data_IF_975998135269
#
_entry.id   IF_975998135269
#
_cell.length_a   1.000
_cell.length_b   1.000
_cell.length_c   1.000
_cell.angle_alpha   90.00
_cell.angle_beta   90.00
_cell.angle_gamma   90.00
#
_symmetry.space_group_name_H-M   'P 1'
#
loop_
_entity.id
_entity.type
_entity.pdbx_description
1 polymer ?
#
# COMPACT_ATOMS: atom_id res chain seq x y z
N UNK A 1 -68.95 -1.67 29.42
CA UNK A 1 -67.56 -0.83 29.08
C UNK A 1 -66.90 -0.28 29.84
N UNK A 2 -65.94 -1.41 30.44
CA UNK A 2 -65.03 -0.43 31.65
C UNK A 2 -63.79 -1.05 31.87
N UNK A 3 -63.59 -2.32 30.46
CA UNK A 3 -62.35 -3.24 30.49
C UNK A 3 -61.31 -2.67 29.44
N UNK A 4 -61.74 -1.81 28.42
CA UNK A 4 -61.07 -1.14 27.62
C UNK A 4 -60.36 0.23 27.34
N UNK A 5 -60.40 0.61 28.99
CA UNK A 5 -59.60 1.94 29.11
C UNK A 5 -58.88 1.89 29.96
N UNK A 6 -58.66 0.58 30.38
CA UNK A 6 -57.21 0.53 31.66
C UNK A 6 -56.24 -0.06 30.29
N UNK A 7 -56.49 -0.49 29.35
CA UNK A 7 -55.32 -0.70 28.44
C UNK A 7 -54.77 0.42 27.68
N UNK A 8 -55.02 1.10 27.29
CA UNK A 8 -54.64 2.36 26.63
C UNK A 8 -54.34 3.52 27.47
N UNK A 9 -54.11 3.58 29.16
CA UNK A 9 -53.52 4.21 29.84
C UNK A 9 -52.01 3.53 30.19
N UNK A 10 -51.78 1.68 30.10
CA UNK A 10 -50.73 1.36 30.46
C UNK A 10 -49.38 1.70 28.84
N UNK A 11 -49.96 2.07 28.29
CA UNK A 11 -49.38 1.74 26.87
C UNK A 11 -48.64 3.39 26.87
N UNK A 12 -49.47 4.30 27.21
CA UNK A 12 -49.23 5.31 27.15
C UNK A 12 -48.04 6.32 28.27
N UNK A 13 -47.80 5.40 29.78
CA UNK A 13 -47.13 5.58 30.53
C UNK A 13 -45.34 4.73 30.42
N UNK A 14 -45.66 3.22 29.10
CA UNK A 14 -44.70 2.54 29.02
C UNK A 14 -44.18 3.55 28.38
N UNK A 15 -44.40 4.16 26.87
CA UNK A 15 -43.73 5.45 25.76
C UNK A 15 -43.32 6.40 26.69
N UNK A 16 -43.64 7.13 27.61
CA UNK A 16 -43.33 8.14 28.64
C UNK A 16 -42.28 7.64 29.58
N UNK A 17 -41.99 6.19 30.06
CA UNK A 17 -41.24 6.28 30.33
C UNK A 17 -39.83 5.57 29.55
N UNK A 18 -40.08 5.11 28.50
CA UNK A 18 -38.95 4.86 27.43
C UNK A 18 -38.57 6.53 26.68
N UNK A 19 -39.33 7.20 26.40
CA UNK A 19 -38.88 8.37 26.01
C UNK A 19 -38.08 9.23 27.06
N UNK A 20 -38.21 9.05 28.49
CA UNK A 20 -37.54 9.89 29.70
C UNK A 20 -36.18 9.28 29.96
N UNK A 21 -35.70 7.57 29.92
CA UNK A 21 -34.88 6.95 29.79
C UNK A 21 -33.55 7.82 28.71
N UNK A 22 -34.22 7.78 27.40
CA UNK A 22 -33.52 8.00 25.91
C UNK A 22 -33.16 9.48 26.18
N UNK A 23 -33.69 10.16 26.91
CA UNK A 23 -32.92 11.82 26.77
C UNK A 23 -32.22 11.56 28.44
N UNK A 24 -32.21 10.70 29.08
CA UNK A 24 -31.15 10.90 30.29
C UNK A 24 -29.48 10.01 29.90
N UNK A 25 -29.60 9.46 29.01
CA UNK A 25 -28.15 9.11 28.25
C UNK A 25 -27.42 9.68 27.50
N UNK A 26 -27.80 10.51 26.85
CA UNK A 26 -26.81 11.80 25.97
C UNK A 26 -26.92 13.09 26.54
N UNK A 27 -25.97 13.01 27.74
CA UNK A 27 -24.74 14.08 28.09
C UNK A 27 -23.97 13.28 28.95
N UNK A 28 -23.70 12.39 29.04
CA UNK A 28 -21.97 12.60 29.46
C UNK A 28 -21.06 13.14 28.27
N UNK A 29 -21.16 14.24 28.18
CA UNK A 29 -20.10 14.69 27.67
C UNK A 29 -18.76 14.60 29.23
N UNK A 30 -18.06 13.30 28.14
CA UNK A 30 -16.54 13.59 29.06
C UNK A 30 -16.19 14.82 29.20
N UNK A 31 -15.88 15.61 30.21
CA UNK A 31 -15.66 16.66 30.18
C UNK A 31 -14.04 16.66 29.41
N UNK A 32 -14.55 17.37 28.20
CA UNK A 32 -13.61 18.30 27.48
C UNK A 32 -12.74 18.87 28.16
N UNK A 33 -11.42 18.13 28.18
CA UNK A 33 -10.39 19.24 29.21
C UNK A 33 -10.10 20.57 28.72
N UNK A 34 -10.99 21.25 28.93
CA UNK A 34 -10.55 22.51 28.73
C UNK A 34 -8.66 22.88 29.51
N UNK A 35 -8.18 21.93 29.87
CA UNK A 35 -6.91 21.71 29.62
C UNK A 35 -6.55 22.95 28.50
N UNK A 36 -5.75 24.13 28.43
CA UNK A 36 -5.15 24.83 27.62
C UNK A 36 -4.43 23.83 27.63
N UNK A 37 -4.32 23.85 25.91
CA UNK A 37 -3.38 22.87 25.73
C UNK A 37 -1.72 22.96 25.90
N UNK A 38 -0.61 22.10 26.94
CA UNK A 38 0.16 22.99 26.62
C UNK A 38 0.97 23.06 25.64
N UNK A 39 1.28 24.19 25.09
CA UNK A 39 1.67 24.73 23.96
C UNK A 39 2.95 23.58 23.39
N UNK A 40 2.43 22.76 22.48
CA UNK A 40 2.93 21.43 22.34
C UNK A 40 4.69 21.79 21.41
N UNK A 41 5.73 22.05 22.20
CA UNK A 41 7.00 22.63 22.33
C UNK A 41 8.21 20.92 21.70
N UNK A 42 8.00 20.57 20.39
CA UNK A 42 8.53 19.69 20.57
C UNK A 42 10.21 19.76 20.14
N UNK A 43 10.63 18.55 21.17
CA UNK A 43 12.47 18.62 20.64
C UNK A 43 13.17 18.64 19.58
N UNK A 44 14.13 19.29 19.30
CA UNK A 44 14.80 18.86 17.68
C UNK A 44 15.08 18.17 17.42
N UNK A 45 15.70 16.68 19.03
CA UNK A 45 15.35 15.50 18.26
C UNK A 45 13.91 14.30 17.74
N UNK A 46 12.69 14.96 18.72
CA UNK A 46 11.28 14.13 18.30
C UNK A 46 11.23 14.82 17.39
N UNK A 47 11.38 16.13 16.58
CA UNK A 47 11.16 16.77 15.05
C UNK A 47 12.23 15.84 14.23
N UNK A 48 13.33 15.51 14.53
CA UNK A 48 14.29 14.22 13.36
C UNK A 48 13.97 13.17 13.53
N UNK A 49 13.34 12.49 14.45
CA UNK A 49 12.77 10.81 14.47
C UNK A 49 11.36 11.47 14.09
N UNK A 50 10.55 12.35 13.97
CA UNK A 50 9.52 12.63 13.26
C UNK A 50 9.23 13.04 11.54
N UNK A 51 10.79 13.67 11.39
CA UNK A 51 11.09 13.44 10.30
C UNK A 51 11.38 11.97 9.23
N UNK A 52 11.97 11.38 9.91
CA UNK A 52 12.45 10.07 9.33
C UNK A 52 11.13 9.08 9.65
N UNK A 53 9.99 9.55 10.55
CA UNK A 53 9.11 8.20 10.51
C UNK A 53 7.91 8.85 9.28
N UNK A 54 7.77 10.06 8.97
CA UNK A 54 7.32 10.44 7.91
C UNK A 54 7.86 9.83 6.45
N UNK A 55 8.97 9.60 7.05
CA UNK A 55 9.05 8.92 5.04
C UNK A 55 9.49 7.58 5.41
N UNK A 56 9.12 7.06 6.32
CA UNK A 56 9.14 5.66 6.91
C UNK A 56 7.26 5.08 6.32
N UNK A 57 6.25 5.80 7.27
CA UNK A 57 5.00 5.81 6.49
C UNK A 57 4.50 6.27 5.36
N UNK A 58 5.32 6.58 4.46
CA UNK A 58 5.29 7.52 3.12
C UNK A 58 4.12 7.90 2.98
N UNK A 59 4.06 9.64 3.75
CA UNK A 59 2.97 10.19 3.83
C UNK A 59 2.40 11.37 2.89
N UNK A 60 4.34 11.39 2.36
CA UNK A 60 4.16 12.18 0.54
C UNK A 60 3.66 11.53 -0.24
N UNK A 61 3.58 10.15 -0.43
CA UNK A 61 3.07 9.62 -1.56
C UNK A 61 1.89 9.47 -1.68
N UNK A 62 0.86 10.21 -0.79
CA UNK A 62 -0.33 10.55 -0.90
C UNK A 62 -1.19 12.01 -0.61
N UNK A 63 0.50 12.76 0.19
CA UNK A 63 -0.05 14.24 0.50
C UNK A 63 0.81 14.89 -0.31
N UNK A 64 1.55 14.58 -1.19
CA UNK A 64 2.47 15.32 -2.25
C UNK A 64 1.96 15.47 -3.61
N UNK A 65 1.59 16.08 -4.34
CA UNK A 65 1.11 15.60 -5.65
C UNK A 65 2.92 16.27 -6.76
N UNK A 66 2.68 15.91 -7.49
CA UNK A 66 3.79 16.22 -8.53
C UNK A 66 4.65 17.33 -8.11
N UNK A 67 3.89 18.51 -8.28
CA UNK A 67 3.90 19.85 -8.66
C UNK A 67 3.55 20.75 -8.04
N UNK A 68 3.57 19.41 -6.51
CA UNK A 68 2.41 20.54 -5.10
C UNK A 68 3.32 20.69 -4.51
N UNK A 69 3.53 21.67 -3.38
CA UNK A 69 4.38 22.11 -2.35
C UNK A 69 3.99 20.50 -1.30
N UNK A 70 5.08 20.51 -0.78
CA UNK A 70 5.48 19.05 0.21
C UNK A 70 4.42 19.19 0.99
N UNK A 71 3.63 17.93 1.45
CA UNK A 71 2.39 17.83 1.60
C UNK A 71 1.15 18.24 2.10
N UNK A 72 1.22 19.25 0.68
CA UNK A 72 0.23 20.04 0.36
C UNK A 72 -1.24 19.21 -0.25
N UNK A 73 -1.03 17.72 0.01
CA UNK A 73 -1.97 16.78 -0.78
C UNK A 73 -2.52 16.73 -2.16
N UNK A 74 -3.61 16.43 -2.66
CA UNK A 74 -4.12 16.60 -3.85
C UNK A 74 -3.60 15.35 -5.27
N UNK A 75 -2.80 14.37 -4.41
CA UNK A 75 -2.89 13.02 -5.13
C UNK A 75 -3.94 12.08 -5.54
N UNK A 76 -4.43 12.30 -6.65
CA UNK A 76 -5.54 10.98 -7.18
C UNK A 76 -5.02 9.50 -7.16
N UNK A 77 -5.97 9.18 -6.07
CA UNK A 77 -6.02 7.58 -5.67
C UNK A 77 -6.92 6.71 -6.59
N UNK A 78 -7.13 6.27 -7.20
CA UNK A 78 -8.19 5.09 -8.19
C UNK A 78 -8.50 4.07 -7.49
N UNK A 79 -9.51 4.11 -7.51
CA UNK A 79 -10.10 2.65 -6.92
C UNK A 79 -11.58 2.40 -7.47
N UNK A 80 -12.32 0.80 -7.05
CA UNK A 80 -13.43 0.77 -7.48
C UNK A 80 -14.50 1.44 -6.95
N UNK A 81 -14.32 2.01 -5.68
CA UNK A 81 -15.54 2.85 -5.33
C UNK A 81 -15.46 4.41 -5.73
N UNK A 82 -14.38 4.92 -6.77
CA UNK A 82 -14.10 5.91 -6.95
C UNK A 82 -12.71 6.68 -7.15
N UNK A 83 -12.68 7.87 -6.78
CA UNK A 83 -10.96 8.75 -6.66
C UNK A 83 -11.15 9.16 -5.52
N UNK A 84 -10.29 8.53 -4.29
CA UNK A 84 -9.51 9.28 -3.40
C UNK A 84 -8.48 10.60 -3.91
N UNK A 85 -8.43 11.65 -3.10
CA UNK A 85 -7.37 12.95 -3.19
C UNK A 85 -6.65 12.73 -1.75
N UNK A 86 -5.49 12.86 -1.58
CA UNK A 86 -4.67 13.15 -0.22
C UNK A 86 -5.14 14.53 0.02
N UNK A 87 -5.05 14.65 1.55
CA UNK A 87 -5.70 15.95 2.01
C UNK A 87 -4.25 17.04 2.07
N UNK A 88 -4.35 18.29 2.19
CA UNK A 88 -3.43 18.97 3.37
C UNK A 88 -3.19 19.11 4.70
N UNK A 89 -1.93 18.13 4.70
CA UNK A 89 -1.60 17.97 6.59
C UNK A 89 -0.47 18.98 6.44
N UNK A 90 0.15 20.38 5.70
CA UNK A 90 0.88 21.10 6.59
C UNK A 90 0.26 22.01 7.72
N UNK A 91 1.20 22.50 8.61
CA UNK A 91 0.84 23.96 9.07
C UNK A 91 -0.37 24.64 8.99
N UNK A 92 -0.71 24.76 7.41
CA UNK A 92 -1.86 25.60 6.84
C UNK A 92 -2.66 25.63 7.86
N UNK A 93 -3.41 26.80 8.52
CA UNK A 93 -4.62 26.84 9.30
C UNK A 93 -5.68 26.56 9.03
N UNK A 94 -5.88 27.35 7.71
CA UNK A 94 -7.55 26.99 6.80
C UNK A 94 -7.33 25.89 5.79
N UNK A 95 -6.38 25.33 5.60
CA UNK A 95 -6.60 23.92 4.37
C UNK A 95 -5.95 22.54 5.27
N UNK A 96 -4.91 22.91 5.79
CA UNK A 96 -4.11 22.34 6.56
C UNK A 96 -4.46 21.45 8.14
N UNK A 97 -3.22 21.14 8.49
CA UNK A 97 -3.59 20.82 10.17
C UNK A 97 -3.04 21.71 11.26
N UNK A 98 -3.05 23.18 10.82
CA UNK A 98 -2.34 23.91 11.47
C UNK A 98 -3.39 24.26 12.67
N UNK A 99 -4.02 24.05 13.09
CA UNK A 99 -5.25 24.36 14.08
C UNK A 99 -5.95 22.97 14.75
N UNK A 100 -4.86 21.91 14.41
CA UNK A 100 -5.34 20.78 15.22
C UNK A 100 -4.41 20.30 16.10
N UNK A 101 -4.72 19.71 17.74
CA UNK A 101 -4.19 19.18 18.45
C UNK A 101 -3.31 18.01 17.96
N UNK A 102 -1.66 17.72 18.91
CA UNK A 102 -1.54 15.86 18.83
C UNK A 102 -2.73 14.83 18.89
N UNK A 103 -3.38 15.46 19.86
CA UNK A 103 -4.63 14.57 20.03
C UNK A 103 -5.71 14.51 18.66
N UNK A 104 -5.73 15.36 18.58
CA UNK A 104 -6.48 15.39 17.17
C UNK A 104 -5.98 14.46 15.75
N UNK A 105 -4.71 15.00 16.29
CA UNK A 105 -3.93 14.33 14.73
C UNK A 105 -4.04 12.86 15.06
N UNK A 106 -3.35 12.41 16.10
CA UNK A 106 -3.63 10.95 17.29
C UNK A 106 -4.98 10.14 16.74
N UNK A 107 -6.16 10.60 16.76
CA UNK A 107 -7.09 9.97 16.61
C UNK A 107 -7.34 9.86 14.83
N UNK A 108 -7.10 11.17 14.26
CA UNK A 108 -7.26 10.93 12.81
C UNK A 108 -6.40 9.61 12.43
N UNK A 109 -4.84 9.57 12.54
CA UNK A 109 -4.57 8.21 12.24
C UNK A 109 -5.22 6.75 13.01
N UNK A 110 -5.22 6.85 13.99
CA UNK A 110 -5.51 5.55 14.98
C UNK A 110 -6.91 5.13 14.84
N UNK A 111 -8.08 6.41 14.96
CA UNK A 111 -9.33 5.86 14.72
C UNK A 111 -10.03 6.71 14.03
N UNK A 112 -9.84 6.53 12.85
CA UNK A 112 -9.75 7.70 11.40
C UNK A 112 -11.10 8.76 11.70
N UNK A 113 -10.75 9.86 12.82
CA UNK A 113 -11.61 10.46 13.03
C UNK A 113 -11.12 11.94 13.09
N UNK A 114 -11.10 12.57 11.94
CA UNK A 114 -10.19 14.17 12.00
C UNK A 114 -11.59 15.18 12.24
N UNK A 115 -11.23 15.70 13.69
CA UNK A 115 -11.82 16.41 14.35
C UNK A 115 -13.60 16.43 14.13
N UNK A 116 -14.04 14.72 14.11
CA UNK A 116 -15.63 14.53 14.06
C UNK A 116 -15.97 14.30 12.67
N UNK A 117 -15.17 14.35 11.81
CA UNK A 117 -15.33 14.12 10.60
C UNK A 117 -14.39 12.61 10.02
N UNK A 118 -15.02 11.37 10.17
CA UNK A 118 -14.59 10.20 9.76
C UNK A 118 -13.97 10.56 8.29
N UNK A 119 -12.52 9.65 8.62
CA UNK A 119 -12.01 9.13 6.98
C UNK A 119 -12.50 7.98 6.68
N UNK A 120 -12.05 7.83 5.21
CA UNK A 120 -12.05 6.96 4.88
C UNK A 120 -10.74 5.72 4.35
N UNK A 121 -10.72 4.51 4.75
CA UNK A 121 -9.89 3.54 4.95
C UNK A 121 -8.78 3.56 3.58
N UNK A 122 -9.05 4.52 2.58
CA UNK A 122 -8.14 5.14 1.54
C UNK A 122 -6.86 5.85 2.32
N UNK A 123 -6.77 6.53 3.75
CA UNK A 123 -6.21 6.89 4.51
C UNK A 123 -6.11 5.82 5.34
N UNK A 124 -4.86 4.92 5.30
CA UNK A 124 -4.56 3.62 5.95
C UNK A 124 -4.72 3.78 7.64
N UNK A 125 -5.59 3.97 8.07
CA UNK A 125 -5.95 4.28 9.75
C UNK A 125 -5.87 3.10 10.57
N UNK A 126 -6.66 2.12 9.84
CA UNK A 126 -6.56 0.71 9.79
C UNK A 126 -5.41 0.30 9.90
N UNK A 127 -4.34 0.60 9.46
CA UNK A 127 -2.97 -0.19 9.69
C UNK A 127 -1.82 0.84 10.72
N UNK A 128 -1.79 2.59 10.34
CA UNK A 128 -1.56 3.19 11.39
C UNK A 128 -2.20 3.45 12.95
N UNK A 129 -3.25 2.31 12.94
CA UNK A 129 -3.88 2.12 14.91
C UNK A 129 -2.50 1.26 15.48
N UNK A 130 -1.58 0.67 14.79
CA UNK A 130 -0.49 0.36 15.93
C UNK A 130 0.55 1.67 16.34
N UNK A 131 0.82 2.58 15.44
CA UNK A 131 1.48 3.67 15.79
C UNK A 131 1.31 3.77 17.32
N UNK A 132 2.74 3.67 17.81
CA UNK A 132 2.94 4.41 18.85
C UNK A 132 2.42 5.69 19.18
N UNK A 133 1.94 6.26 20.13
CA UNK A 133 1.30 7.68 20.86
C UNK A 133 2.67 8.41 20.12
N UNK A 134 3.59 7.91 20.87
CA UNK A 134 4.88 9.09 20.78
C UNK A 134 5.63 8.72 19.24
N UNK A 135 5.49 8.32 18.47
CA UNK A 135 6.01 8.18 17.00
C UNK A 135 4.77 9.47 16.41
N UNK A 136 3.21 9.06 16.57
CA UNK A 136 2.22 9.91 16.20
C UNK A 136 2.58 11.32 16.62
N UNK A 137 3.13 11.65 17.85
CA UNK A 137 3.29 12.76 18.44
C UNK A 137 4.84 13.53 17.38
N UNK A 138 5.89 12.63 17.36
CA UNK A 138 6.96 12.84 16.53
C UNK A 138 6.55 13.01 14.96
N UNK A 139 5.73 12.70 14.28
CA UNK A 139 5.34 12.52 12.89
C UNK A 139 4.50 14.26 13.31
N UNK A 140 3.68 14.33 14.02
CA UNK A 140 2.91 15.38 14.36
C UNK A 140 3.95 16.79 14.44
N UNK A 141 5.26 16.70 14.91
CA UNK A 141 5.79 17.75 15.39
C UNK A 141 6.68 17.96 14.23
N UNK A 142 7.04 17.52 13.28
CA UNK A 142 7.34 17.15 12.17
C UNK A 142 6.94 18.04 10.99
N UNK A 143 5.93 17.68 10.65
CA UNK A 143 4.44 18.22 9.96
C UNK A 143 4.16 20.01 10.76
N UNK A 144 4.54 19.87 11.65
CA UNK A 144 4.37 21.13 12.36
C UNK A 144 5.42 22.39 12.10
N UNK A 145 6.51 21.36 11.69
CA UNK A 145 7.97 22.40 11.43
C UNK A 145 8.25 22.50 10.20
N UNK A 146 7.39 21.78 9.09
CA UNK A 146 7.34 21.95 7.90
C UNK A 146 6.58 23.76 7.39
N UNK A 147 7.21 24.35 5.85
CA UNK A 147 6.52 25.34 5.35
C UNK A 147 4.88 25.18 5.62
N UNK A 148 4.18 26.00 6.03
CA UNK A 148 2.53 26.07 5.74
C UNK A 148 2.63 26.66 4.05
N UNK A 149 1.30 25.29 3.61
CA UNK A 149 1.22 25.34 2.12
C UNK A 149 -0.40 25.85 2.22
N UNK A 150 -0.51 27.14 1.60
CA UNK A 150 -2.38 27.02 1.26
C UNK A 150 -2.49 26.85 0.19
N UNK A 151 -2.86 25.55 0.36
CA UNK A 151 -3.38 24.63 -0.59
C UNK A 151 -5.16 23.64 -0.27
N UNK A 152 -6.20 24.58 -1.16
CA UNK A 152 -7.34 23.97 -0.71
C UNK A 152 -7.53 22.43 -0.88
N UNK A 153 -8.30 21.45 0.08
CA UNK A 153 -8.53 20.00 -0.29
C UNK A 153 -9.21 19.98 -1.57
N UNK A 154 -9.28 18.77 -1.93
CA UNK A 154 -9.56 18.97 -3.09
C UNK A 154 -10.93 17.63 -2.70
N UNK A 155 -12.29 17.65 -3.04
CA UNK A 155 -13.11 16.36 -2.49
C UNK A 155 -12.67 15.71 -3.19
N UNK A 156 -13.28 14.18 -2.33
CA UNK A 156 -13.34 12.74 -3.27
C UNK A 156 -14.21 12.73 -4.44
N UNK A 157 -14.73 11.97 -5.16
CA UNK A 157 -15.41 11.85 -6.29
C UNK A 157 -15.92 10.36 -6.36
N UNK A 158 -16.53 9.66 -5.45
CA UNK A 158 -16.76 8.83 -4.83
C UNK A 158 -17.93 8.42 -5.10
N UNK A 159 -18.43 7.30 -5.92
CA UNK A 159 -19.67 6.65 -6.80
C UNK A 159 -20.74 6.57 -4.81
N UNK A 160 -21.88 6.86 -5.40
CA UNK A 160 -22.71 5.99 -4.45
C UNK A 160 -23.02 4.38 -4.13
N UNK A 161 -22.94 4.20 -3.27
CA UNK A 161 -23.73 4.64 -1.84
C UNK A 161 -22.65 5.20 -0.80
N UNK A 162 -21.36 4.87 -1.44
CA UNK A 162 -19.96 4.71 -0.82
C UNK A 162 -19.36 6.79 -0.54
N UNK A 163 -19.89 7.54 -0.96
CA UNK A 163 -20.31 8.95 -0.79
C UNK A 163 -20.99 9.65 0.97
N UNK A 164 -21.99 8.09 0.94
CA UNK A 164 -22.12 8.73 2.31
C UNK A 164 -20.98 7.98 3.62
N UNK A 165 -20.47 9.36 4.36
CA UNK A 165 -19.84 8.79 5.10
C UNK A 165 -20.49 8.42 6.58
N UNK A 166 -21.73 8.44 6.78
CA UNK A 166 -21.94 8.13 8.26
C UNK A 166 -22.22 6.05 8.31
N UNK A 167 -22.16 5.88 7.26
CA UNK A 167 -21.59 4.37 6.76
C UNK A 167 -20.28 4.34 7.28
N UNK A 168 -18.91 5.02 7.57
CA UNK A 168 -18.22 4.50 8.23
C UNK A 168 -18.00 4.26 9.89
N UNK A 169 -18.61 5.25 10.36
CA UNK A 169 -18.89 4.85 11.75
C UNK A 169 -19.90 3.08 11.97
N UNK A 170 -20.40 2.83 10.55
CA UNK A 170 -20.64 1.46 11.57
C UNK A 170 -19.45 0.43 10.62
N UNK A 171 -18.99 0.49 9.63
CA UNK A 171 -17.63 0.11 9.12
C UNK A 171 -16.97 -0.16 9.81
N UNK A 172 -15.94 0.99 11.09
CA UNK A 172 -15.85 0.76 12.16
C UNK A 172 -15.77 0.19 13.06
N UNK A 173 -17.28 0.31 13.86
CA UNK A 173 -17.25 -0.39 14.61
C UNK A 173 -17.61 -2.26 14.21
N UNK A 174 -17.38 -2.50 13.66
CA UNK A 174 -17.29 -4.07 12.76
C UNK A 174 -15.81 -4.33 12.55
N UNK A 175 -14.76 -3.46 11.57
CA UNK A 175 -13.86 -3.61 10.67
C UNK A 175 -12.73 -3.16 11.40
N UNK A 176 -12.86 -1.97 12.31
CA UNK A 176 -11.57 -1.58 13.14
C UNK A 176 -11.04 -2.17 13.77
N UNK A 177 -9.77 -2.82 13.96
CA UNK A 177 -9.12 -4.00 15.04
C UNK A 177 -7.90 -3.28 15.61
N UNK A 178 -7.66 -3.87 16.49
CA UNK A 178 -5.96 -3.21 17.28
C UNK A 178 -4.56 -3.89 16.54
N UNK A 179 -4.89 -4.96 15.86
CA UNK A 179 -4.00 -5.38 15.26
C UNK A 179 -4.12 -6.03 13.74
N UNK A 180 -3.05 -6.17 12.56
CA UNK A 180 -3.39 -7.37 11.59
C UNK A 180 -2.54 -8.58 11.86
N UNK A 181 -2.83 -9.83 11.40
CA UNK A 181 -2.38 -10.85 11.41
C UNK A 181 -1.07 -11.08 10.37
N UNK A 182 -0.19 -11.79 11.31
CA UNK A 182 1.00 -12.25 10.54
C UNK A 182 1.01 -13.03 9.34
N UNK A 183 1.87 -12.85 8.46
CA UNK A 183 2.14 -13.54 7.44
C UNK A 183 3.41 -14.44 7.18
N UNK A 184 4.18 -14.28 8.67
CA UNK A 184 5.25 -14.90 9.12
C UNK A 184 4.85 -14.78 10.33
N UNK A 185 6.20 -16.32 11.30
CA UNK A 185 6.61 -16.39 12.01
C UNK A 185 7.55 -16.06 12.87
N UNK A 186 7.94 -15.36 14.04
CA UNK A 186 8.88 -14.73 14.37
C UNK A 186 8.70 -14.11 15.94
N UNK A 187 9.68 -13.69 17.04
CA UNK A 187 9.32 -13.13 18.47
C UNK A 187 10.87 -12.33 18.60
N UNK A 188 11.60 -12.57 17.82
CA UNK A 188 13.09 -12.00 17.78
C UNK A 188 12.30 -10.15 18.01
N UNK A 189 13.39 -9.54 18.27
CA UNK A 189 13.46 -7.50 18.24
C UNK A 189 13.54 -7.17 17.50
N UNK A 190 13.99 -7.76 16.31
CA UNK A 190 13.92 -7.13 14.85
C UNK A 190 12.83 -8.03 14.06
N UNK A 191 11.97 -9.07 14.09
CA UNK A 191 10.85 -9.24 14.01
C UNK A 191 9.45 -8.71 14.30
N UNK A 192 9.76 -8.12 15.44
CA UNK A 192 8.83 -7.50 16.46
C UNK A 192 8.91 -6.18 15.50
N UNK A 193 9.75 -5.47 15.36
CA UNK A 193 10.05 -4.20 14.60
C UNK A 193 9.97 -4.44 13.48
N UNK A 194 10.27 -5.34 12.56
CA UNK A 194 9.79 -5.43 11.10
C UNK A 194 8.16 -5.60 10.96
N UNK A 195 7.34 -5.89 11.93
CA UNK A 195 6.41 -6.24 11.58
C UNK A 195 5.74 -4.62 12.41
N UNK A 196 6.12 -4.19 12.42
CA UNK A 196 5.48 -2.27 13.09
C UNK A 196 5.85 -1.80 12.11
N UNK A 197 7.46 -2.12 11.08
CA UNK A 197 7.22 -1.50 10.17
C UNK A 197 6.74 -1.51 9.11
N UNK A 198 6.13 -2.81 8.53
CA UNK A 198 5.63 -3.22 7.53
C UNK A 198 4.03 -3.03 7.70
N UNK A 199 3.77 -3.37 8.93
CA UNK A 199 2.25 -3.38 9.40
C UNK A 199 1.45 -2.04 9.48
N UNK A 200 2.03 -1.37 10.20
CA UNK A 200 1.89 -0.10 10.91
C UNK A 200 2.64 1.03 10.12
N UNK A 201 3.82 1.54 10.52
CA UNK A 201 4.22 2.41 9.38
C UNK A 201 4.03 2.52 7.47
N UNK A 202 4.55 0.96 6.94
CA UNK A 202 4.79 1.26 5.64
C UNK A 202 3.27 0.67 5.42
N UNK A 203 2.72 0.73 5.80
CA UNK A 203 1.30 -0.14 5.60
C UNK A 203 1.09 -1.45 4.29
N UNK A 204 2.01 -2.12 4.25
CA UNK A 204 1.93 -3.31 3.18
C UNK A 204 1.28 -4.45 2.88
N UNK A 205 0.30 -4.08 3.44
CA UNK A 205 -0.86 -5.36 3.93
C UNK A 205 -2.05 -4.18 3.25
N UNK A 206 -2.15 -3.11 3.20
CA UNK A 206 -2.86 -2.08 2.39
C UNK A 206 -3.42 -2.40 0.62
N UNK A 207 -1.96 -3.07 0.12
CA UNK A 207 -1.77 -3.16 -1.10
C UNK A 207 -1.27 -4.84 -1.43
N UNK A 208 -0.85 -5.81 -0.45
CA UNK A 208 -0.31 -7.07 -0.49
C UNK A 208 -1.43 -8.05 0.14
N UNK A 209 -2.52 -7.62 0.82
CA UNK A 209 -3.69 -8.09 1.47
C UNK A 209 -5.01 -8.25 0.43
N UNK A 210 -5.80 -9.79 -0.14
CA UNK A 210 -7.16 -9.39 -0.88
C UNK A 210 -7.78 -8.57 -0.11
N UNK A 211 -9.35 -7.73 -0.23
CA UNK A 211 -9.95 -7.11 0.25
C UNK A 211 -11.29 -7.92 -0.21
N UNK A 212 -12.14 -8.22 0.73
CA UNK A 212 -13.91 -8.03 0.67
C UNK A 212 -14.61 -7.14 0.03
N UNK A 213 -15.46 -7.34 -0.30
CA UNK A 213 -16.50 -6.79 -0.82
C UNK A 213 -17.10 -5.88 -0.12
N UNK A 214 -16.67 -5.59 1.23
CA UNK A 214 -16.98 -4.48 1.79
C UNK A 214 -15.62 -3.10 2.28
N UNK A 215 -14.91 -3.85 1.08
CA UNK A 215 -13.36 -3.09 1.38
C UNK A 215 -12.38 -3.43 2.22
N UNK A 216 -12.59 -4.17 2.81
CA UNK A 216 -11.80 -4.65 4.11
C UNK A 216 -11.11 -5.63 3.99
N UNK A 217 -9.30 -5.79 4.16
CA UNK A 217 -8.55 -6.32 4.28
C UNK A 217 -9.06 -8.03 4.73
N UNK A 218 -8.50 -9.47 3.92
CA UNK A 218 -8.92 -10.37 4.47
C UNK A 218 -8.07 -11.14 5.27
N UNK A 219 -8.01 -11.12 6.61
CA UNK A 219 -6.88 -11.40 7.97
C UNK A 219 -6.63 -12.66 7.65
N UNK A 220 -7.38 -14.26 6.66
CA UNK A 220 -7.02 -15.48 6.41
C UNK A 220 -5.59 -15.30 5.62
N UNK A 221 -5.24 -14.31 5.14
CA UNK A 221 -4.66 -14.11 3.67
C UNK A 221 -3.59 -13.18 3.64
N UNK A 222 -3.14 -12.72 4.89
CA UNK A 222 -2.38 -11.57 5.19
C UNK A 222 -0.86 -11.70 4.16
N UNK A 223 -1.00 -10.35 3.60
CA UNK A 223 0.18 -10.28 2.72
C UNK A 223 0.41 -11.17 0.89
N UNK A 224 -0.55 -12.26 1.08
CA UNK A 224 -0.93 -13.16 -0.45
C UNK A 224 -1.13 -12.98 -1.49
N UNK A 225 -0.67 -10.96 -1.84
CA UNK A 225 -1.49 -10.57 -2.84
C UNK A 225 -2.41 -10.25 -3.35
N UNK A 226 -2.98 -8.81 -4.26
CA UNK A 226 -4.19 -8.37 -4.09
C UNK A 226 -3.99 -7.78 -5.66
N UNK A 227 -5.23 -7.53 -6.23
CA UNK A 227 -5.99 -6.88 -7.80
C UNK A 227 -5.57 -5.30 -7.13
N UNK A 228 -4.78 -4.77 -7.38
CA UNK A 228 -4.61 -3.33 -7.44
C UNK A 228 -4.79 -2.44 -8.85
N UNK A 229 -5.78 -2.37 -9.04
CA UNK A 229 -6.30 -1.95 -10.28
C UNK A 229 -5.62 -2.58 -11.24
N UNK A 230 -4.67 -1.63 -12.02
CA UNK A 230 -4.28 -2.73 -13.60
C UNK A 230 -3.45 -3.36 -13.19
N UNK A 231 -2.78 -3.36 -12.23
CA UNK A 231 -1.36 -4.60 -11.64
C UNK A 231 -1.88 -5.45 -10.30
N UNK A 232 -1.46 -6.40 -10.48
CA UNK A 232 -1.19 -7.15 -9.33
C UNK A 232 -0.15 -6.76 -7.75
N UNK A 233 -0.51 -6.45 -6.69
CA UNK A 233 0.46 -6.78 -5.89
C UNK A 233 0.81 -8.38 -5.14
N UNK A 234 1.99 -8.84 -5.63
CA UNK A 234 2.99 -9.98 -5.62
C UNK A 234 2.36 -10.57 -4.14
N UNK A 235 2.41 -11.46 -4.40
CA UNK A 235 2.38 -12.51 -2.71
C UNK A 235 3.73 -12.31 -2.47
N UNK A 236 3.63 -11.68 -1.18
CA UNK A 236 4.75 -11.43 -0.23
C UNK A 236 5.04 -12.34 1.01
N UNK A 237 4.21 -13.54 1.41
CA UNK A 237 4.31 -14.18 2.48
C UNK A 237 5.73 -14.73 2.12
N UNK A 238 5.96 -15.34 3.24
CA UNK A 238 7.77 -15.66 3.41
C UNK A 238 7.70 -17.04 2.38
N UNK A 239 6.97 -17.88 2.05
CA UNK A 239 6.69 -18.67 1.36
C UNK A 239 6.45 -18.32 -0.43
N UNK A 240 5.54 -17.13 -0.72
CA UNK A 240 5.91 -16.11 -2.23
C UNK A 240 6.74 -16.10 -2.50
N UNK A 241 7.69 -15.18 -1.28
CA UNK A 241 8.99 -14.94 -1.67
C UNK A 241 9.81 -15.89 -1.88
N UNK A 242 10.34 -16.65 -0.81
CA UNK A 242 10.96 -17.73 -1.33
C UNK A 242 10.60 -18.69 -2.83
N UNK A 243 9.41 -19.51 -2.88
CA UNK A 243 9.07 -19.28 -4.23
C UNK A 243 9.76 -18.58 -5.42
N UNK A 244 9.62 -17.35 -5.43
CA UNK A 244 10.47 -16.24 -6.72
C UNK A 244 11.40 -16.36 -6.33
N UNK A 245 12.92 -17.08 -4.92
CA UNK A 245 13.90 -16.78 -4.55
C UNK A 245 14.45 -15.78 -4.41
N UNK A 246 13.86 -14.66 -3.65
CA UNK A 246 14.27 -14.05 -2.90
C UNK A 246 14.89 -14.17 -1.25
N UNK A 247 16.14 -13.68 -1.38
CA UNK A 247 16.73 -13.70 -0.16
C UNK A 247 16.86 -12.46 0.93
N UNK A 248 16.78 -12.72 2.34
CA UNK A 248 17.03 -11.49 3.30
C UNK A 248 18.10 -10.82 2.71
N UNK A 249 18.99 -10.95 2.12
CA UNK A 249 20.03 -10.37 1.38
C UNK A 249 19.62 -9.12 0.52
N UNK A 250 18.94 -9.80 -0.86
CA UNK A 250 18.57 -9.18 -1.98
C UNK A 250 17.26 -8.40 -1.32
N UNK A 251 16.06 -8.66 -0.21
CA UNK A 251 14.95 -7.81 0.28
C UNK A 251 15.45 -6.65 0.83
N UNK A 252 16.60 -6.84 1.54
CA UNK A 252 17.86 -5.37 2.43
C UNK A 252 17.88 -4.68 0.95
N UNK A 253 18.51 -5.28 -0.18
CA UNK A 253 19.10 -4.50 -1.21
C UNK A 253 17.59 -3.89 -1.67
N UNK A 254 16.88 -4.72 -1.87
CA UNK A 254 15.68 -4.06 -2.59
C UNK A 254 14.75 -2.74 -2.08
N UNK A 255 15.10 -3.10 -0.55
CA UNK A 255 14.52 -1.49 0.22
C UNK A 255 15.21 -0.27 0.52
N UNK A 256 16.40 -0.59 0.45
CA UNK A 256 17.83 0.51 0.30
C UNK A 256 17.76 1.23 -1.23
N UNK A 257 17.53 0.52 -1.81
CA UNK A 257 17.97 1.11 -3.26
C UNK A 257 16.94 0.82 -4.29
N UNK A 258 15.74 -0.04 -4.33
CA UNK A 258 15.03 -0.36 -5.17
C UNK A 258 15.44 -1.53 -6.75
N UNK A 259 16.33 -2.16 -6.15
CA UNK A 259 17.02 -2.97 -7.72
C UNK A 259 17.30 -3.97 -6.34
N UNK A 260 17.51 -5.46 -7.40
CA UNK A 260 17.60 -6.52 -6.59
C UNK A 260 17.86 -7.64 -8.15
N UNK A 261 18.92 -8.62 -7.57
CA UNK A 261 18.45 -9.51 -8.59
C UNK A 261 17.38 -10.15 -9.07
N UNK A 262 16.21 -10.13 -8.85
CA UNK A 262 15.13 -10.55 -8.68
C UNK A 262 14.54 -9.18 -9.71
N UNK A 263 15.08 -8.18 -9.84
CA UNK A 263 14.69 -7.29 -10.13
C UNK A 263 14.49 -6.00 -9.68
N UNK A 264 13.44 -4.65 -10.05
CA UNK A 264 13.77 -3.48 -9.90
C UNK A 264 12.08 -3.18 -9.07
N UNK A 265 11.89 -1.91 -8.37
CA UNK A 265 10.67 -1.24 -7.82
C UNK A 265 10.34 -0.62 -8.93
N UNK A 266 8.78 -1.31 -9.61
CA UNK A 266 8.22 -0.26 -10.43
C UNK A 266 6.68 -0.58 -10.51
N UNK A 267 5.86 0.32 -11.29
CA UNK A 267 4.61 1.09 -11.09
C UNK A 267 4.37 1.52 -9.78
N UNK A 268 3.50 0.82 -8.91
CA UNK A 268 2.94 1.36 -7.72
C UNK A 268 4.13 1.15 -6.59
N UNK A 269 4.48 0.45 -6.85
CA UNK A 269 6.17 0.02 -6.03
C UNK A 269 7.18 1.05 -5.96
N UNK A 270 7.43 1.54 -7.17
CA UNK A 270 8.28 2.46 -7.26
C UNK A 270 8.20 3.75 -6.20
N UNK A 271 6.98 4.68 -6.15
CA UNK A 271 6.96 5.09 -4.87
C UNK A 271 7.63 4.70 -3.43
N UNK A 272 6.75 3.61 -3.13
CA UNK A 272 6.99 3.15 -1.91
C UNK A 272 8.26 3.32 -1.31
N UNK A 273 9.16 2.79 -2.59
CA UNK A 273 10.85 2.83 -2.39
C UNK A 273 11.22 4.60 -2.44
N UNK A 274 11.17 4.87 -3.39
CA UNK A 274 11.25 6.18 -3.90
C UNK A 274 11.76 7.28 -2.85
N UNK A 275 10.15 6.82 -2.25
CA UNK A 275 9.88 8.34 -1.03
C UNK A 275 10.15 7.67 0.17
N UNK A 276 10.05 6.66 0.74
CA UNK A 276 10.10 5.75 1.41
C UNK A 276 11.41 4.88 2.31
N UNK A 277 11.08 3.86 1.37
CA UNK A 277 12.18 2.44 1.93
C UNK A 277 13.35 2.86 1.63
N UNK A 278 13.81 3.67 0.85
CA UNK A 278 15.36 3.73 0.86
C UNK A 278 16.00 4.62 1.79
N UNK A 279 15.11 5.34 2.50
CA UNK A 279 15.67 6.01 3.55
C UNK A 279 15.45 5.43 5.13
N UNK A 280 15.10 4.24 5.02
CA UNK A 280 15.25 3.89 6.57
C UNK A 280 16.43 3.15 7.08
N UNK A 281 16.65 3.62 8.55
CA UNK A 281 18.37 2.89 8.83
C UNK A 281 18.11 1.16 8.55
N UNK A 282 19.73 1.28 8.04
CA UNK A 282 20.03 -0.05 7.62
C UNK A 282 19.15 -1.10 8.58
N UNK A 283 19.26 -0.97 9.87
CA UNK A 283 18.75 -2.28 10.65
C UNK A 283 17.34 -2.14 10.89
N UNK A 284 16.40 -1.10 10.38
CA UNK A 284 15.03 -1.01 10.01
C UNK A 284 14.57 -1.79 8.81
N UNK A 285 15.84 -2.14 7.84
CA UNK A 285 15.98 -2.59 6.74
C UNK A 285 16.20 -4.06 6.71
N UNK A 286 16.76 -4.78 7.84
CA UNK A 286 16.93 -5.87 8.55
C UNK A 286 15.99 -5.97 9.01
N UNK A 287 15.24 -5.58 9.78
CA UNK A 287 13.93 -5.73 10.87
C UNK A 287 12.86 -6.16 9.61
N UNK A 288 12.21 -5.19 8.44
CA UNK A 288 11.61 -5.37 7.56
C UNK A 288 11.84 -6.84 7.07
N UNK A 289 12.86 -7.03 6.64
CA UNK A 289 13.32 -8.34 5.86
C UNK A 289 13.01 -9.14 6.64
N UNK A 290 13.46 -9.37 7.98
CA UNK A 290 13.25 -10.46 8.99
C UNK A 290 11.35 -10.96 9.19
N UNK A 291 10.98 -9.16 9.21
CA UNK A 291 9.26 -9.27 9.07
C UNK A 291 8.63 -10.69 7.77
N UNK A 292 9.44 -9.86 7.05
CA UNK A 292 8.41 -11.01 5.83
C UNK A 292 8.65 -12.37 5.49
N UNK A 293 9.99 -12.54 6.12
CA UNK A 293 10.59 -14.05 5.89
C UNK A 293 10.05 -14.90 7.37
N UNK A 294 9.80 -13.94 8.37
CA UNK A 294 9.89 -14.81 9.37
C UNK A 294 11.82 -15.16 10.28
N UNK A 295 11.67 -15.44 11.14
CA UNK A 295 12.77 -15.61 12.21
C UNK A 295 13.71 -16.76 11.84
N UNK A 296 12.80 -17.71 10.90
CA UNK A 296 13.31 -19.30 10.40
C UNK A 296 12.65 -18.90 8.89
N UNK A 297 13.58 -18.53 8.21
CA UNK A 297 13.05 -18.08 6.65
C UNK A 297 13.11 -19.79 5.59
N UNK A 298 12.10 -19.59 4.85
CA UNK A 298 12.45 -20.62 4.01
C UNK A 298 13.60 -20.58 3.18
N UNK A 299 14.23 -21.65 2.58
CA UNK A 299 15.05 -22.07 1.69
C UNK A 299 15.00 -21.08 0.03
N UNK A 300 15.36 -19.84 -0.30
CA UNK A 300 15.26 -19.87 -1.82
C UNK A 300 14.84 -20.71 -2.31
N UNK A 301 13.68 -20.79 -3.47
CA UNK A 301 13.93 -21.90 -4.45
C UNK A 301 14.73 -21.48 -5.73
N UNK A 302 15.50 -22.19 -6.25
CA UNK A 302 15.92 -21.92 -7.39
C UNK A 302 15.10 -21.82 -9.08
N UNK A 303 15.48 -21.82 -9.67
CA UNK A 303 14.96 -21.40 -10.90
C UNK A 303 14.40 -22.71 -11.18
N UNK A 304 13.69 -23.47 -11.80
CA UNK A 304 13.16 -24.75 -12.27
C UNK A 304 13.11 -24.84 -13.31
N UNK A 305 13.91 -25.65 -14.47
CA UNK A 305 13.53 -25.75 -15.55
C UNK A 305 12.16 -26.20 -16.41
N UNK A 306 11.42 -25.90 -17.18
CA UNK A 306 9.84 -26.32 -17.54
C UNK A 306 9.99 -26.54 -19.11
N UNK A 307 9.63 -27.51 -18.99
CA UNK A 307 9.33 -28.46 -20.93
C UNK A 307 8.12 -27.53 -21.29
N UNK A 308 8.58 -27.00 -22.58
CA UNK A 308 8.11 -26.65 -23.61
C UNK A 308 8.07 -26.67 -24.58
N UNK A 309 6.91 -26.76 -25.72
CA UNK A 309 6.77 -26.86 -27.46
C UNK A 309 8.44 -26.34 -28.13
N UNK A 310 9.43 -26.51 -28.12
CA UNK A 310 10.22 -25.46 -29.15
C UNK A 310 9.92 -24.71 -30.12
N UNK A 311 9.23 -25.46 -30.69
CA UNK A 311 8.38 -24.49 -31.95
C UNK A 311 7.62 -23.43 -31.52
N UNK A 312 6.97 -23.35 -30.54
CA UNK A 312 6.38 -22.13 -29.55
C UNK A 312 7.22 -20.76 -29.19
N UNK A 313 8.41 -21.93 -28.20
CA UNK A 313 9.45 -20.83 -28.20
C UNK A 313 9.85 -20.02 -29.20
N UNK A 314 10.60 -20.67 -30.19
CA UNK A 314 11.54 -20.01 -31.14
C UNK A 314 10.46 -18.88 -31.66
N UNK A 315 8.73 -18.74 -31.95
CA UNK A 315 8.22 -17.39 -32.08
C UNK A 315 8.41 -16.63 -31.36
N UNK A 316 8.13 -16.73 -30.22
CA UNK A 316 8.46 -15.57 -29.09
C UNK A 316 9.93 -15.35 -28.61
N UNK A 317 10.76 -16.43 -29.25
CA UNK A 317 12.18 -15.88 -29.24
C UNK A 317 12.54 -15.17 -30.38
N UNK A 318 11.78 -15.21 -31.45
CA UNK A 318 11.94 -13.77 -32.65
C UNK A 318 11.52 -12.54 -32.08
N UNK A 319 10.55 -12.55 -31.45
CA UNK A 319 10.20 -10.93 -30.88
C UNK A 319 10.97 -10.74 -29.86
N UNK A 320 11.63 -11.49 -28.89
CA UNK A 320 12.24 -11.07 -27.95
C UNK A 320 13.78 -10.49 -28.46
N UNK A 321 14.25 -11.69 -29.66
CA UNK A 321 15.57 -10.66 -30.44
C UNK A 321 15.41 -9.06 -30.84
N UNK A 322 14.03 -9.47 -31.36
CA UNK A 322 13.44 -8.58 -32.13
C UNK A 322 13.24 -6.72 -31.75
N UNK A 323 13.11 -6.51 -30.50
CA UNK A 323 12.78 -6.16 -29.84
C UNK A 323 13.16 -5.74 -28.34
N UNK A 324 13.38 -6.91 -27.33
CA UNK A 324 13.59 -6.76 -26.29
C UNK A 324 15.08 -7.30 -25.92
N UNK A 325 16.02 -7.25 -26.63
CA UNK A 325 17.31 -7.98 -26.75
C UNK A 325 18.25 -7.08 -26.63
N UNK A 326 18.43 -5.67 -26.91
CA UNK A 326 18.99 -4.23 -27.04
C UNK A 326 18.96 -4.03 -25.77
N UNK A 327 18.08 -4.43 -25.10
CA UNK A 327 18.27 -3.88 -23.46
C UNK A 327 18.69 -4.88 -22.35
N UNK A 328 17.83 -5.83 -22.59
CA UNK A 328 17.53 -7.22 -21.51
C UNK A 328 19.01 -7.64 -22.17
N UNK A 329 19.77 -7.71 -22.57
CA UNK A 329 20.94 -8.59 -23.45
C UNK A 329 20.45 -10.04 -24.32
N UNK A 330 20.93 -10.97 -25.16
CA UNK A 330 20.77 -11.78 -25.95
C UNK A 330 20.50 -12.95 -25.07
N UNK A 331 20.66 -13.01 -23.75
CA UNK A 331 20.44 -14.35 -23.09
C UNK A 331 19.71 -13.70 -21.96
N UNK A 332 19.06 -12.81 -21.43
CA UNK A 332 18.50 -12.38 -20.72
C UNK A 332 19.25 -11.88 -19.15
N UNK A 333 20.53 -11.08 -19.45
CA UNK A 333 21.48 -11.14 -18.78
C UNK A 333 21.26 -9.37 -18.29
N UNK A 334 20.18 -9.22 -18.86
CA UNK A 334 19.93 -7.48 -18.70
C UNK A 334 21.54 -6.68 -18.42
N UNK A 335 21.18 -5.00 -18.53
CA UNK A 335 21.89 -4.12 -18.55
C UNK A 335 22.23 -3.39 -17.25
N UNK A 336 23.02 -3.51 -16.55
CA UNK A 336 23.35 -2.82 -15.19
C UNK A 336 22.40 -1.15 -16.05
N UNK A 337 22.06 -0.33 -14.83
CA UNK A 337 21.43 0.79 -14.82
C UNK A 337 20.59 1.31 -16.19
N UNK A 338 20.60 -0.10 -16.85
CA UNK A 338 19.41 0.26 -18.06
C UNK A 338 18.10 -0.73 -17.96
N UNK A 339 18.47 -2.13 -17.76
CA UNK A 339 17.17 -3.03 -17.60
C UNK A 339 17.35 -4.24 -16.82
N UNK A 340 16.33 -4.48 -16.14
CA UNK A 340 16.23 -5.71 -15.39
C UNK A 340 16.84 -7.23 -15.89
N UNK A 341 17.50 -7.89 -15.70
CA UNK A 341 17.64 -9.42 -16.08
C UNK A 341 16.60 -9.83 -15.77
N UNK A 342 16.00 -10.64 -16.67
CA UNK A 342 15.06 -11.48 -17.08
C UNK A 342 15.63 -12.96 -16.05
N UNK A 343 16.60 -13.68 -16.43
CA UNK A 343 17.23 -15.00 -15.64
C UNK A 343 16.41 -14.84 -13.74
N UNK A 344 15.58 -15.49 -13.50
CA UNK A 344 15.43 -15.58 -12.46
C UNK A 344 14.07 -14.50 -12.20
N UNK A 345 13.82 -13.82 -12.79
CA UNK A 345 13.26 -12.32 -12.51
C UNK A 345 11.77 -12.40 -12.04
N UNK A 346 11.63 -11.67 -10.81
CA UNK A 346 10.08 -12.20 -9.83
C UNK A 346 9.10 -12.23 -10.82
N UNK A 347 8.87 -11.19 -11.43
CA UNK A 347 7.55 -10.59 -12.15
C UNK A 347 7.30 -11.98 -13.31
N UNK A 348 8.75 -12.69 -13.82
CA UNK A 348 8.28 -13.69 -14.91
C UNK A 348 8.13 -14.68 -14.16
N UNK A 349 8.78 -15.06 -12.72
CA UNK A 349 8.12 -15.87 -11.95
C UNK A 349 6.95 -16.01 -11.24
N UNK A 350 5.80 -14.88 -11.24
CA UNK A 350 4.74 -15.42 -10.94
C UNK A 350 4.09 -16.30 -11.66
N UNK A 351 2.99 -17.15 -10.91
CA UNK A 351 2.40 -18.02 -11.84
C UNK A 351 0.96 -17.45 -12.48
N UNK A 352 0.36 -16.14 -12.12
CA UNK A 352 -0.02 -15.10 -12.78
C UNK A 352 0.52 -14.34 -13.79
N UNK A 353 0.81 -14.22 -15.18
CA UNK A 353 1.22 -13.37 -15.87
C UNK A 353 0.81 -12.22 -15.89
N UNK A 354 0.24 -11.90 -15.40
CA UNK A 354 -0.70 -10.56 -15.51
C UNK A 354 -0.02 -9.29 -15.23
N UNK A 355 0.97 -9.44 -14.74
CA UNK A 355 1.97 -7.89 -14.14
C UNK A 355 3.10 -7.82 -15.45
N UNK A 356 3.19 -8.85 -15.88
CA UNK A 356 4.35 -9.50 -17.18
C UNK A 356 3.55 -8.76 -18.10
N UNK A 357 2.73 -8.98 -18.51
CA UNK A 357 1.40 -8.53 -19.67
C UNK A 357 1.42 -7.36 -19.95
N UNK A 358 1.00 -6.49 -18.36
CA UNK A 358 0.80 -5.13 -18.30
C UNK A 358 2.08 -4.15 -18.26
N UNK A 359 3.29 -4.85 -18.13
CA UNK A 359 4.42 -4.19 -18.04
C UNK A 359 4.81 -3.79 -19.49
N UNK A 360 4.56 -4.94 -20.22
CA UNK A 360 4.85 -5.49 -21.81
C UNK A 360 4.22 -4.31 -22.44
N UNK A 361 2.38 -4.17 -22.43
CA UNK A 361 1.53 -3.41 -22.72
C UNK A 361 1.66 -1.75 -22.94
N UNK A 362 1.81 -1.54 -21.24
CA UNK A 362 2.13 0.00 -21.05
C UNK A 362 3.58 0.54 -21.03
N UNK A 363 4.34 -0.72 -21.06
CA UNK A 363 6.02 -0.30 -21.04
C UNK A 363 5.84 0.12 -19.19
N UNK A 364 7.18 0.96 -19.25
CA UNK A 364 7.82 1.49 -17.46
C UNK A 364 8.41 2.51 -17.64
N UNK A 365 8.38 3.50 -17.32
CA UNK A 365 8.69 4.84 -17.02
C UNK A 365 10.27 5.09 -16.67
N UNK A 366 11.01 5.57 -17.14
CA UNK A 366 12.25 6.02 -16.45
C UNK A 366 12.03 6.49 -14.83
N UNK A 367 12.92 5.20 -14.31
CA UNK A 367 13.02 5.33 -12.79
C UNK A 367 14.56 5.52 -11.83
N UNK A 368 14.49 6.71 -11.45
CA UNK A 368 15.87 6.45 -10.57
C UNK A 368 15.65 6.38 -9.12
N UNK A 369 16.62 5.54 -8.88
CA UNK A 369 17.13 4.72 -7.24
C UNK A 369 18.67 5.81 -6.60
N UNK A 370 18.30 5.25 -5.13
CA UNK A 370 19.61 5.36 -4.70
C UNK A 370 20.82 6.17 -5.32
N UNK A 371 21.56 7.01 -4.76
CA UNK A 371 22.82 6.51 -5.52
C UNK A 371 23.09 7.35 -6.77
N UNK A 372 23.64 6.37 -7.70
CA UNK A 372 23.57 6.34 -9.10
C UNK A 372 22.62 5.34 -10.26
N UNK A 373 21.90 4.42 -9.14
CA UNK A 373 20.93 3.65 -9.90
C UNK A 373 19.46 4.16 -10.95
N UNK A 374 19.39 3.71 -12.00
CA UNK A 374 18.36 3.91 -12.65
C UNK A 374 18.20 2.74 -13.41
N UNK A 375 16.66 3.19 -13.86
CA UNK A 375 16.29 2.12 -15.30
C UNK A 375 15.96 2.93 -16.40
N UNK A 376 15.86 2.60 -17.68
CA UNK A 376 15.38 3.64 -18.69
C UNK A 376 14.11 2.98 -18.78
N UNK A 377 13.57 4.02 -19.52
CA UNK A 377 12.16 3.36 -19.94
C UNK A 377 12.16 2.38 -20.66
N UNK A 378 11.21 1.58 -20.51
CA UNK A 378 10.48 0.38 -21.14
C UNK A 378 9.97 0.52 -22.27
N UNK A 379 9.86 0.82 -23.67
CA UNK A 379 8.88 1.05 -24.44
C UNK A 379 7.71 0.53 -23.93
N UNK A 380 6.05 0.83 -24.14
CA UNK A 380 5.20 0.18 -24.27
C UNK A 380 4.70 -0.41 -25.47
N UNK A 381 4.21 -1.98 -25.82
CA UNK A 381 3.93 -2.38 -27.20
C UNK A 381 2.48 -2.62 -27.09
N UNK A 382 1.45 -1.98 -26.24
CA UNK A 382 0.15 -2.25 -26.74
C UNK A 382 -0.09 -1.60 -28.00
N UNK A 383 0.74 -0.95 -28.84
CA UNK A 383 0.14 -0.35 -30.78
C UNK A 383 1.04 -1.36 -31.36
N UNK A 384 2.31 -1.44 -31.10
CA UNK A 384 3.15 -2.42 -31.92
C UNK A 384 3.68 -3.70 -32.35
N UNK A 385 3.15 -4.68 -31.01
CA UNK A 385 2.68 -6.13 -31.13
C UNK A 385 1.24 -6.42 -31.07
N UNK A 386 1.01 -7.30 -31.83
CA UNK A 386 -0.77 -8.40 -31.62
C UNK A 386 -0.26 -9.27 -30.46
N UNK A 387 -1.69 -9.43 -30.00
CA UNK A 387 -2.10 -10.58 -28.91
C UNK A 387 -1.29 -11.22 -29.53
N UNK A 388 -1.18 -12.04 -30.15
CA UNK A 388 -0.41 -13.59 -30.81
C UNK A 388 0.79 -13.29 -30.25
N UNK A 389 1.61 -12.06 -30.68
CA UNK A 389 3.12 -11.80 -30.67
C UNK A 389 3.24 -11.62 -29.00
N UNK A 390 2.18 -11.01 -27.98
CA UNK A 390 2.68 -10.88 -26.86
C UNK A 390 2.79 -12.04 -26.16
N UNK A 391 1.59 -12.92 -26.93
CA UNK A 391 1.32 -14.04 -25.94
C UNK A 391 2.24 -14.98 -26.24
N UNK A 392 3.12 -15.07 -27.24
CA UNK A 392 4.17 -15.70 -28.05
C UNK A 392 5.46 -15.23 -26.94
N UNK A 393 5.76 -13.90 -26.88
CA UNK A 393 6.67 -13.40 -25.95
C UNK A 393 6.89 -13.86 -24.36
N UNK A 394 5.24 -13.43 -24.32
CA UNK A 394 5.44 -13.59 -22.47
C UNK A 394 5.71 -15.16 -21.83
N UNK A 395 5.29 -16.21 -23.40
CA UNK A 395 5.29 -17.61 -22.83
C UNK A 395 7.04 -18.22 -22.88
N UNK A 396 7.49 -17.46 -24.19
CA UNK A 396 8.82 -17.99 -24.12
C UNK A 396 9.69 -16.83 -22.77
N UNK A 397 9.34 -15.60 -22.71
CA UNK A 397 10.10 -15.42 -21.45
C UNK A 397 9.84 -15.83 -20.20
N UNK A 398 8.46 -16.39 -19.64
CA UNK A 398 8.04 -17.07 -18.47
C UNK A 398 8.67 -18.70 -18.66
N UNK A 399 8.83 -19.43 -19.75
CA UNK A 399 9.42 -20.55 -20.30
C UNK A 399 10.85 -20.69 -19.71
N UNK A 400 11.91 -19.51 -20.28
CA UNK A 400 12.73 -19.46 -20.56
C UNK A 400 13.61 -19.10 -19.30
N UNK A 401 13.14 -18.48 -18.94
CA UNK A 401 13.75 -17.43 -17.38
C UNK A 401 12.81 -17.05 -15.69
N UNK A 402 11.83 -17.29 -15.93
CA UNK A 402 10.20 -17.36 -14.93
C UNK A 402 10.35 -19.39 -14.06
N UNK A 403 10.72 -19.99 -14.98
CA UNK A 403 10.55 -21.11 -14.43
C UNK A 403 8.79 -21.87 -14.58
N UNK A 404 8.27 -21.10 -15.57
CA UNK A 404 6.77 -21.47 -15.41
C UNK A 404 6.17 -21.92 -16.34
N UNK A 405 5.03 -22.38 -16.82
CA UNK A 405 4.71 -22.79 -17.92
C UNK A 405 4.35 -22.44 -19.24
N UNK A 406 4.53 -22.32 -20.71
CA UNK A 406 4.22 -21.29 -21.29
C UNK A 406 2.89 -21.44 -21.58
N UNK A 407 1.31 -20.73 -21.09
CA UNK A 407 0.35 -21.26 -21.46
C UNK A 407 -0.40 -20.07 -21.25
N UNK A 408 0.05 -18.57 -21.66
CA UNK A 408 -0.65 -17.41 -21.88
C UNK A 408 -1.19 -17.42 -22.98
N UNK A 409 -2.36 -16.92 -23.36
CA UNK A 409 -3.11 -17.40 -24.48
C UNK A 409 -3.35 -15.46 -25.22
N UNK A 410 -3.69 -15.45 -26.59
CA UNK A 410 -3.76 -14.08 -27.15
C UNK A 410 -5.31 -13.02 -26.62
N UNK A 411 -5.84 -14.18 -25.83
CA UNK A 411 -6.92 -13.51 -25.40
C UNK A 411 -7.12 -13.26 -23.63
N UNK A 412 -6.05 -13.62 -23.19
CA UNK A 412 -5.36 -12.43 -22.28
C UNK A 412 -4.76 -11.72 -22.11
N UNK A 413 -3.85 -11.94 -23.09
CA UNK A 413 -3.55 -9.93 -23.54
C UNK A 413 -4.58 -8.88 -24.13
N UNK A 414 -5.61 -9.86 -24.38
CA UNK A 414 -7.23 -8.94 -25.38
C UNK A 414 -7.70 -8.38 -24.02
N UNK A 415 -7.41 -9.41 -23.16
CA UNK A 415 -8.42 -8.78 -21.83
C UNK A 415 -7.64 -7.49 -21.00
N UNK A 416 -6.33 -7.54 -21.48
CA UNK A 416 -5.95 -6.32 -20.27
C UNK A 416 -5.49 -5.02 -21.44
N UNK A 417 -5.85 -5.32 -22.49
CA UNK A 417 -5.54 -3.98 -23.55
C UNK A 417 -6.37 -2.80 -23.52
#
# INVERSE_FOLDING_TARGET
MKRALIHRLAHGVLFAACALTLTACGQQESPQSNAAHAAFTPTPEQIAHGRYLVKAADCAACHTSQDGAPFAGGVKIASPYGAFYGSNITPDKEHGIGDWSADDFYRALHDGNARGKRLYPSMPYTSYRQLTRADSDAIYAYLMSVKPAPVANRAHDLRFPYSLRFGMTLWDMVFLKDALPDASAGQSAHWQRGRYLANALGHCAECHTPRNFAGQLVDAKPLSGAALGRVVAPDITPAGLAGRGWTAADLQTFFSVGIAPQGSAFGEMYPVVHLSTQYLTQDDVRALSVYLLGDTPPAPQPLAAVSADGAALAAGRSVYLAVCAGCHGLAGEGKPHVAVPMNGNSTLRQADAHNLLVAMLDGIDTQKFAGVENMQAMPAFSSTLSDDELAQLANYLRATWGGQAANVTASDVKALR
#
